data_IF_335082651286
#
_entry.id   IF_335082651286
#
_cell.length_a   1.000
_cell.length_b   1.000
_cell.length_c   1.000
_cell.angle_alpha   90.00
_cell.angle_beta   90.00
_cell.angle_gamma   90.00
#
_symmetry.space_group_name_H-M   'P 1'
#
loop_
_entity.id
_entity.type
_entity.pdbx_description
1 polymer ?
#
# COMPACT_ATOMS: atom_id res chain seq x y z
N UNK A 1 10.40 -1.94 13.37
CA UNK A 1 9.70 -2.35 12.41
C UNK A 1 10.59 -4.25 12.33
N UNK A 2 10.01 -5.04 12.59
CA UNK A 2 10.22 -6.13 12.34
C UNK A 2 9.91 -6.44 11.43
N UNK A 3 10.73 -7.08 10.40
CA UNK A 3 10.86 -7.69 8.81
C UNK A 3 9.63 -8.30 9.02
N UNK A 4 9.65 -9.78 9.76
CA UNK A 4 8.48 -11.10 9.73
C UNK A 4 7.05 -10.31 9.86
N UNK A 5 7.40 -8.97 10.84
CA UNK A 5 5.51 -8.50 10.72
C UNK A 5 5.37 -7.68 9.38
N UNK A 6 6.13 -7.32 9.00
CA UNK A 6 6.40 -6.38 7.37
C UNK A 6 5.90 -7.57 6.62
N UNK A 7 6.31 -8.42 6.52
CA UNK A 7 6.29 -9.86 5.14
C UNK A 7 4.73 -9.92 5.80
N UNK A 8 4.79 -10.50 6.76
CA UNK A 8 3.27 -10.77 7.22
C UNK A 8 2.00 -10.40 6.62
N UNK A 9 2.16 -8.75 6.58
CA UNK A 9 1.08 -7.58 6.44
C UNK A 9 1.29 -7.57 5.11
N UNK A 10 2.34 -8.10 4.36
CA UNK A 10 2.53 -7.80 2.88
C UNK A 10 1.61 -8.94 2.01
N UNK A 11 1.79 -10.17 2.66
CA UNK A 11 1.01 -10.96 2.28
C UNK A 11 -0.42 -10.97 2.57
N UNK A 12 -0.86 -10.65 3.66
CA UNK A 12 -1.90 -10.71 4.06
C UNK A 12 -2.72 -9.21 2.87
N UNK A 13 -2.50 -8.80 2.89
CA UNK A 13 -2.53 -7.17 1.62
C UNK A 13 -2.25 -8.15 0.57
N UNK A 14 -1.89 -8.80 0.10
CA UNK A 14 -1.27 -9.56 -0.98
C UNK A 14 -0.81 -8.34 -2.28
N UNK A 15 0.33 -7.68 -1.67
CA UNK A 15 0.67 -6.85 -2.41
C UNK A 15 1.95 -7.83 -3.13
N UNK A 16 1.97 -7.58 -4.33
CA UNK A 16 2.97 -8.37 -5.47
C UNK A 16 3.88 -7.40 -5.82
N UNK A 17 3.90 -6.31 -5.89
CA UNK A 17 4.32 -5.47 -6.41
C UNK A 17 4.76 -3.68 -6.32
N UNK A 18 4.35 -2.90 -6.54
CA UNK A 18 4.21 -1.53 -6.24
C UNK A 18 3.33 -0.94 -6.04
N UNK A 19 2.62 -0.83 -4.74
CA UNK A 19 1.33 -0.48 -4.57
C UNK A 19 1.43 1.08 -3.98
N UNK A 20 0.23 2.08 -4.01
CA UNK A 20 0.34 3.39 -3.50
C UNK A 20 -0.86 3.21 -2.25
N UNK A 21 -0.11 4.00 -0.87
CA UNK A 21 -1.12 4.51 -0.52
C UNK A 21 -2.54 4.53 -0.33
N UNK A 22 -2.80 4.89 -1.47
CA UNK A 22 -4.24 4.74 -1.85
C UNK A 22 -4.89 3.20 -2.17
N UNK A 23 -3.86 2.66 -2.92
CA UNK A 23 -4.41 1.22 -2.64
C UNK A 23 -4.40 0.42 -1.65
N UNK A 24 -3.08 0.45 -0.80
CA UNK A 24 -3.50 -0.08 0.87
C UNK A 24 -4.94 0.61 1.16
N UNK A 25 -5.43 1.18 1.53
CA UNK A 25 -6.33 1.87 2.25
C UNK A 25 -7.57 1.57 1.34
N UNK A 26 -7.84 1.28 0.24
CA UNK A 26 -8.58 0.50 -0.41
C UNK A 26 -8.62 -0.78 -0.24
N UNK A 27 -7.66 -1.45 -0.41
CA UNK A 27 -7.97 -2.98 0.12
C UNK A 27 -8.17 -2.93 1.57
N UNK A 28 -7.71 -2.58 2.64
CA UNK A 28 -8.11 -2.19 3.96
C UNK A 28 -9.53 -2.33 4.18
N UNK A 29 -10.36 -1.10 3.14
CA UNK A 29 -11.76 -0.79 3.15
C UNK A 29 -12.45 -2.04 2.72
N UNK A 30 -11.89 -2.89 1.74
CA UNK A 30 -12.53 -4.32 1.34
C UNK A 30 -12.68 -5.25 2.25
N UNK A 31 -11.34 -5.41 3.29
CA UNK A 31 -10.87 -6.68 3.70
C UNK A 31 -11.81 -6.10 5.28
N UNK A 32 -11.73 -4.86 5.95
CA UNK A 32 -12.65 -4.75 6.77
C UNK A 32 -14.12 -5.04 6.33
N UNK A 33 -14.71 -4.66 5.17
CA UNK A 33 -16.07 -4.93 5.19
C UNK A 33 -16.26 -6.21 5.22
N UNK A 34 -15.44 -7.19 4.52
CA UNK A 34 -15.43 -8.86 4.57
C UNK A 34 -14.99 -9.56 6.35
N UNK A 35 -14.28 -9.09 7.10
CA UNK A 35 -14.11 -9.68 8.07
C UNK A 35 -14.67 -8.55 9.28
N UNK A 36 -15.72 -7.60 9.08
CA UNK A 36 -16.46 -7.21 9.97
C UNK A 36 -16.98 -7.73 10.79
N UNK A 37 -17.19 -8.21 12.41
CA UNK A 37 -17.52 -8.89 13.17
C UNK A 37 -19.47 -9.35 12.97
N UNK A 38 -20.07 -8.27 12.17
CA UNK A 38 -21.56 -8.54 11.39
C UNK A 38 -21.70 -9.11 10.38
N UNK A 39 -20.73 -9.71 10.15
CA UNK A 39 -20.16 -10.80 8.77
C UNK A 39 -20.20 -12.17 9.16
N UNK A 40 -20.96 -13.21 8.46
CA UNK A 40 -20.99 -14.86 8.93
C UNK A 40 -19.74 -14.81 8.93
N UNK A 41 -18.58 -14.70 8.35
CA UNK A 41 -17.06 -14.83 8.16
C UNK A 41 -16.37 -13.84 8.91
N UNK A 42 -16.59 -12.99 9.54
CA UNK A 42 -16.22 -12.13 10.57
C UNK A 42 -15.49 -12.31 11.67
N UNK A 43 -14.64 -11.87 12.26
CA UNK A 43 -14.16 -12.44 13.68
C UNK A 43 -13.41 -10.84 14.12
N UNK A 44 -13.98 -10.70 15.23
CA UNK A 44 -12.71 -9.12 15.92
C UNK A 44 -11.42 -9.59 16.16
N UNK A 45 -10.82 -10.61 16.20
CA UNK A 45 -9.84 -11.01 16.09
C UNK A 45 -8.63 -10.46 14.68
N UNK A 46 -9.45 -10.97 13.97
CA UNK A 46 -9.18 -11.21 11.76
C UNK A 46 -9.06 -9.24 11.68
N UNK A 47 -10.34 -8.67 12.20
CA UNK A 47 -10.28 -7.46 12.16
C UNK A 47 -9.19 -6.40 12.49
N UNK A 48 -8.72 -7.23 14.00
CA UNK A 48 -7.55 -6.48 14.91
C UNK A 48 -6.35 -6.75 14.26
N UNK A 49 -6.45 -8.07 13.74
CA UNK A 49 -5.30 -8.31 12.89
C UNK A 49 -4.88 -7.56 11.81
N UNK A 50 -6.14 -7.60 10.80
CA UNK A 50 -5.85 -6.46 9.74
C UNK A 50 -5.42 -5.25 10.02
N UNK A 51 -6.15 -4.43 11.39
CA UNK A 51 -5.89 -3.16 11.48
C UNK A 51 -4.67 -2.81 11.89
N UNK A 52 -3.91 -3.88 12.34
CA UNK A 52 -2.58 -3.87 13.17
C UNK A 52 -1.17 -3.94 11.43
N UNK A 53 -1.77 -4.87 11.04
CA UNK A 53 -0.99 -4.88 9.66
C UNK A 53 -1.02 -3.53 8.69
N UNK A 54 -2.04 -2.95 8.45
CA UNK A 54 -2.35 -1.97 7.73
C UNK A 54 -1.91 -0.54 8.53
N UNK A 55 -2.21 -0.22 9.56
CA UNK A 55 -0.99 0.71 10.73
C UNK A 55 0.38 0.28 10.18
N UNK A 56 0.96 -0.82 10.34
CA UNK A 56 2.33 -1.38 9.97
C UNK A 56 2.93 -0.98 8.67
N UNK A 57 2.03 -0.87 7.69
CA UNK A 57 1.89 -0.65 6.06
C UNK A 57 2.16 0.95 6.08
N UNK A 58 1.44 1.61 6.63
CA UNK A 58 1.39 2.88 6.83
C UNK A 58 2.40 3.80 7.54
N UNK A 59 2.86 3.36 8.85
CA UNK A 59 4.36 3.70 8.89
C UNK A 59 5.44 3.44 8.37
N UNK A 60 5.41 2.68 7.65
CA UNK A 60 6.16 1.84 6.78
C UNK A 60 6.80 3.34 5.51
N UNK A 61 5.19 3.58 5.05
CA UNK A 61 4.93 4.54 4.10
C UNK A 61 5.35 5.77 4.52
N UNK A 62 5.14 6.30 6.08
CA UNK A 62 5.38 7.44 6.10
C UNK A 62 6.29 7.68 6.87
N UNK A 63 7.53 6.82 6.53
CA UNK A 63 8.85 7.26 6.86
C UNK A 63 9.77 6.75 5.61
N UNK A 64 8.98 6.79 4.22
CA UNK A 64 10.04 6.92 3.06
C UNK A 64 10.10 8.27 2.90
N UNK A 65 11.62 8.59 2.54
CA UNK A 65 12.07 10.22 2.10
C UNK A 65 11.83 10.06 0.29
N UNK A 66 11.43 10.73 -0.10
CA UNK A 66 11.03 11.23 -1.19
C UNK A 66 11.77 12.38 -1.95
N UNK A 67 12.89 12.04 -3.03
CA UNK A 67 13.72 12.78 -3.71
C UNK A 67 12.64 13.56 -4.66
N UNK A 68 12.97 14.67 -5.27
CA UNK A 68 12.31 15.19 -5.90
C UNK A 68 12.95 15.67 -7.23
N UNK A 69 13.91 15.08 -7.68
CA UNK A 69 15.35 15.02 -8.63
C UNK A 69 14.28 14.10 -9.72
N UNK A 70 15.21 14.99 -10.60
CA UNK A 70 14.98 14.46 -12.41
C UNK A 70 14.53 12.72 -12.36
N UNK A 71 15.51 11.92 -11.61
CA UNK A 71 15.44 10.91 -12.01
C UNK A 71 14.52 9.92 -11.55
N UNK A 72 14.24 10.33 -10.33
CA UNK A 72 12.97 9.42 -9.46
C UNK A 72 11.49 10.10 -10.64
N UNK A 73 11.53 11.53 -10.28
CA UNK A 73 10.38 12.17 -11.41
C UNK A 73 10.24 10.65 -12.34
N UNK A 74 11.09 10.83 -13.10
CA UNK A 74 11.04 10.08 -14.54
C UNK A 74 11.04 8.42 -14.16
N UNK A 75 11.40 7.79 -12.71
CA UNK A 75 10.98 5.96 -12.36
C UNK A 75 9.56 6.03 -11.96
N UNK A 76 8.91 7.27 -11.30
CA UNK A 76 7.50 7.49 -10.98
C UNK A 76 6.82 7.77 -11.75
N UNK A 77 7.02 8.72 -12.94
CA UNK A 77 6.34 8.93 -13.89
C UNK A 77 6.58 8.48 -15.53
N UNK A 78 7.59 7.33 -16.10
CA UNK A 78 8.01 6.58 -16.92
C UNK A 78 7.36 7.65 -17.89
N UNK A 79 5.91 7.04 -18.03
CA UNK A 79 5.35 7.84 -19.57
C UNK A 79 5.66 9.32 -19.73
N UNK A 80 5.76 9.92 -18.92
CA UNK A 80 5.85 11.69 -19.29
C UNK A 80 6.98 11.63 -18.94
N UNK A 81 7.70 11.12 -19.67
CA UNK A 81 9.36 11.51 -20.02
C UNK A 81 9.53 12.50 -21.60
N UNK A 82 8.61 11.44 -22.54
CA UNK A 82 8.69 11.34 -23.83
C UNK A 82 7.92 13.21 -24.52
N UNK A 83 6.97 13.58 -23.63
CA UNK A 83 6.37 14.99 -24.15
C UNK A 83 7.02 15.82 -25.00
N UNK A 84 8.98 16.01 -24.68
CA UNK A 84 9.98 16.53 -25.18
C UNK A 84 10.36 16.31 -26.24
N UNK A 85 9.23 15.49 -27.34
CA UNK A 85 9.09 14.94 -28.75
C UNK A 85 8.21 15.16 -29.58
N UNK A 86 6.66 16.28 -28.76
CA UNK A 86 5.47 15.99 -29.53
C UNK A 86 5.42 17.46 -29.92
N UNK A 87 6.63 18.67 -29.39
CA UNK A 87 6.48 20.11 -30.15
C UNK A 87 7.42 20.45 -30.76
N UNK A 88 7.35 19.53 -32.07
CA UNK A 88 8.53 19.86 -33.30
C UNK A 88 7.75 19.42 -34.78
#
# INVERSE_FOLDING_TARGET
MDYSEFEKAVDMFGILTTVSKKDIKNKYLKLSKKYHPDMPEGSNEKFTELKKNYDLLLAYMDNYCYSFDEEEFKRQFPAFTNYKNWMK
#
